data_IF_620411004613
#
_entry.id   IF_620411004613
#
_cell.length_a   1.000
_cell.length_b   1.000
_cell.length_c   1.000
_cell.angle_alpha   90.00
_cell.angle_beta   90.00
_cell.angle_gamma   90.00
#
_symmetry.space_group_name_H-M   'P 1'
#
loop_
_entity.id
_entity.type
_entity.pdbx_description
1 polymer ?
#
# COMPACT_ATOMS: atom_id res chain seq x y z
N UNK A 1 16.96 -6.89 34.15
CA UNK A 1 16.46 -5.67 33.40
C UNK A 1 14.98 -5.07 33.25
N UNK A 2 15.42 -4.18 34.62
CA UNK A 2 14.36 -3.15 34.48
C UNK A 2 15.13 -1.73 34.71
N UNK A 3 15.80 -1.09 33.78
CA UNK A 3 16.21 0.10 33.64
C UNK A 3 15.24 1.17 33.19
N UNK A 4 14.31 0.44 32.84
CA UNK A 4 12.93 1.58 32.06
C UNK A 4 11.74 1.80 33.04
N UNK A 5 12.22 1.44 34.87
CA UNK A 5 11.23 1.92 35.63
C UNK A 5 11.71 2.97 36.41
N UNK A 6 12.35 3.76 35.77
CA UNK A 6 13.46 4.88 36.60
C UNK A 6 13.22 6.20 36.06
N UNK A 7 12.28 6.22 34.89
CA UNK A 7 12.03 7.65 33.88
C UNK A 7 10.90 8.34 35.10
N UNK A 8 10.06 7.92 35.66
CA UNK A 8 9.11 8.35 36.51
C UNK A 8 8.01 8.14 35.93
N UNK A 9 6.16 8.08 36.39
CA UNK A 9 4.99 7.11 35.75
C UNK A 9 5.09 7.60 34.54
N UNK A 10 5.67 9.04 33.97
CA UNK A 10 4.65 9.28 32.49
C UNK A 10 5.56 8.87 31.59
N UNK A 11 6.38 8.02 31.78
CA UNK A 11 7.60 7.33 30.29
C UNK A 11 7.00 6.16 29.86
N UNK A 12 6.06 5.47 30.55
CA UNK A 12 5.24 4.44 30.04
C UNK A 12 4.29 5.28 29.30
N UNK A 13 3.72 5.77 29.58
CA UNK A 13 2.11 6.50 29.26
C UNK A 13 2.81 7.40 27.50
N UNK A 14 4.10 8.10 27.66
CA UNK A 14 4.47 8.57 26.19
C UNK A 14 4.93 6.81 25.66
N UNK A 15 5.68 6.20 26.06
CA UNK A 15 5.75 4.91 24.95
C UNK A 15 5.09 4.63 24.27
N UNK A 16 3.77 4.36 25.00
CA UNK A 16 2.65 3.79 24.55
C UNK A 16 2.04 4.22 23.74
N UNK A 17 2.30 5.76 23.40
CA UNK A 17 1.15 6.48 23.12
C UNK A 17 1.85 6.84 21.42
N UNK A 18 3.27 6.65 21.37
CA UNK A 18 4.07 6.40 20.21
C UNK A 18 4.18 5.02 19.80
N UNK A 19 3.85 4.33 20.15
CA UNK A 19 3.66 2.85 19.86
C UNK A 19 2.10 2.77 19.64
N UNK A 20 1.31 2.95 20.03
CA UNK A 20 -0.11 3.41 19.44
C UNK A 20 -0.31 4.24 17.91
N UNK A 21 0.16 4.77 18.14
CA UNK A 21 0.24 6.02 16.77
C UNK A 21 1.11 4.94 15.75
N UNK A 22 2.15 4.62 16.24
CA UNK A 22 2.96 3.48 15.49
C UNK A 22 2.10 2.73 14.33
N UNK A 23 1.55 1.91 15.62
CA UNK A 23 0.19 0.88 14.84
C UNK A 23 -0.50 1.22 14.39
N UNK A 24 -1.05 2.52 14.52
CA UNK A 24 -2.20 3.17 13.22
C UNK A 24 -1.51 3.45 11.85
N UNK A 25 -0.59 4.00 11.85
CA UNK A 25 0.30 4.44 10.82
C UNK A 25 0.37 3.17 9.91
N UNK A 26 1.48 1.64 11.03
CA UNK A 26 1.77 0.82 9.93
C UNK A 26 0.70 -0.27 9.28
N UNK A 27 -0.58 -0.03 9.87
CA UNK A 27 -1.85 -0.20 9.48
C UNK A 27 -2.58 0.03 8.09
N UNK A 28 -2.66 1.76 8.17
CA UNK A 28 -2.65 2.25 7.51
C UNK A 28 -1.82 1.97 5.98
N UNK A 29 -0.18 1.72 6.31
CA UNK A 29 0.56 1.64 5.24
C UNK A 29 0.32 0.30 4.88
N UNK A 30 0.02 -0.48 5.60
CA UNK A 30 -0.68 -2.08 5.06
C UNK A 30 -1.72 -1.80 4.57
N UNK A 31 -2.64 -1.37 4.74
CA UNK A 31 -4.04 -1.28 4.34
C UNK A 31 -3.80 -0.55 2.68
N UNK A 32 -3.13 0.11 2.51
CA UNK A 32 -2.81 0.73 1.52
C UNK A 32 -2.38 0.41 0.28
N UNK A 33 -1.31 -0.49 0.79
CA UNK A 33 -0.48 -1.62 0.37
C UNK A 33 -1.49 -2.80 -0.29
N UNK A 34 -2.42 -3.08 0.66
CA UNK A 34 -3.06 -4.17 0.14
C UNK A 34 -4.32 -3.75 -0.96
N UNK A 35 -4.59 -2.75 -0.44
CA UNK A 35 -5.95 -2.05 -1.83
C UNK A 35 -5.32 -1.62 -3.29
N UNK A 36 -3.80 -1.34 -3.56
CA UNK A 36 -3.14 -0.71 -4.42
C UNK A 36 -2.78 -2.13 -4.82
N UNK A 37 -2.45 -3.34 -4.26
CA UNK A 37 -2.44 -4.60 -5.14
C UNK A 37 -3.80 -5.13 -5.37
N UNK A 38 -4.94 -4.93 -4.69
CA UNK A 38 -6.16 -5.18 -5.30
C UNK A 38 -6.74 -4.31 -7.03
N UNK A 39 -6.27 -3.44 -7.38
CA UNK A 39 -6.02 -2.22 -8.20
C UNK A 39 -5.17 -2.49 -9.23
N UNK A 40 -4.05 -2.98 -8.76
CA UNK A 40 -3.35 -3.32 -10.01
C UNK A 40 -3.86 -4.77 -10.73
N UNK A 41 -3.85 -5.23 -10.29
CA UNK A 41 -4.66 -6.60 -10.81
C UNK A 41 -5.90 -6.49 -11.69
N UNK A 42 -6.65 -5.67 -11.26
CA UNK A 42 -7.77 -5.46 -12.97
C UNK A 42 -6.87 -4.68 -13.78
N UNK A 43 -5.76 -3.76 -13.54
CA UNK A 43 -5.57 -2.94 -15.07
C UNK A 43 -4.37 -3.98 -15.72
N UNK A 44 -3.82 -4.88 -15.03
CA UNK A 44 -2.94 -5.99 -15.25
C UNK A 44 -3.82 -6.81 -16.33
N UNK A 45 -4.73 -7.40 -15.69
CA UNK A 45 -6.00 -8.39 -16.21
C UNK A 45 -6.38 -7.49 -17.97
N UNK A 46 -6.71 -5.92 -17.87
CA UNK A 46 -7.34 -5.39 -19.03
C UNK A 46 -5.97 -5.30 -19.97
N UNK A 47 -4.73 -4.74 -19.26
CA UNK A 47 -3.24 -4.98 -20.32
C UNK A 47 -3.50 -6.69 -21.26
N UNK A 48 -3.33 -7.66 -20.01
CA UNK A 48 -3.44 -8.93 -20.85
C UNK A 48 -4.68 -9.19 -21.73
N UNK A 49 -5.79 -8.70 -21.48
CA UNK A 49 -6.68 -9.46 -22.33
C UNK A 49 -7.23 -8.22 -23.84
N UNK A 50 -7.25 -7.15 -23.52
CA UNK A 50 -6.93 -6.20 -24.76
C UNK A 50 -6.16 -5.08 -25.50
N UNK A 51 -5.13 -5.11 -24.96
CA UNK A 51 -3.90 -3.32 -25.83
C UNK A 51 -3.25 -4.42 -26.66
N UNK A 52 -2.99 -5.75 -27.18
CA UNK A 52 -2.00 -6.32 -28.35
C UNK A 52 -2.96 -6.35 -29.38
N UNK A 53 -4.08 -6.34 -29.60
CA UNK A 53 -4.86 -6.70 -30.32
C UNK A 53 -5.64 -5.77 -30.92
N UNK A 54 -6.00 -4.80 -30.81
CA UNK A 54 -6.66 -3.55 -30.96
C UNK A 54 -5.48 -2.10 -31.71
N UNK A 55 -4.43 -2.48 -31.26
CA UNK A 55 -3.24 -1.15 -31.66
C UNK A 55 -2.36 -1.95 -32.59
N UNK A 56 -2.93 -3.20 -33.16
CA UNK A 56 -1.50 -3.73 -33.91
C UNK A 56 -2.52 -4.22 -35.94
N UNK A 57 -3.57 -3.70 -35.99
CA UNK A 57 -3.95 -3.65 -37.22
C UNK A 57 -4.66 -2.37 -37.78
N UNK A 58 -4.18 -1.85 -39.01
CA UNK A 58 -3.97 -0.64 -39.33
C UNK A 58 -5.26 -0.29 -40.96
N UNK A 59 -5.96 0.97 -40.89
CA UNK A 59 -6.51 1.36 -41.79
C UNK A 59 -5.83 1.48 -43.02
N UNK A 60 -5.97 0.17 -43.88
CA UNK A 60 -4.43 0.60 -45.19
C UNK A 60 -5.63 1.63 -46.00
N UNK A 61 -4.24 2.04 -46.33
CA UNK A 61 -4.28 3.23 -47.79
C UNK A 61 -4.95 1.96 -48.43
N UNK A 62 -6.41 2.52 -48.84
CA UNK A 62 -7.11 2.29 -49.97
C UNK A 62 -7.71 3.41 -50.54
N UNK A 63 -6.77 3.84 -52.13
CA UNK A 63 -7.07 4.54 -53.22
C UNK A 63 -6.60 6.10 -52.86
#
# INVERSE_FOLDING_TARGET
MPFLTSLGPYASFIITSYLLVGLVVAALIVWVGLDFRRQKQILRDLEASGVTRRSAQPPGKTS
#
